data_IF_235798071597
#
_entry.id   IF_235798071597
#
_cell.length_a   1.000
_cell.length_b   1.000
_cell.length_c   1.000
_cell.angle_alpha   90.00
_cell.angle_beta   90.00
_cell.angle_gamma   90.00
#
_symmetry.space_group_name_H-M   'P 1'
#
loop_
_entity.id
_entity.type
_entity.pdbx_description
1 polymer ?
#
# COMPACT_ATOMS: atom_id res chain seq x y z
N UNK A 1 -18.12 8.01 0.38
CA UNK A 1 -17.65 7.41 -0.12
C UNK A 1 -15.79 6.80 0.69
N UNK A 2 -15.64 6.41 0.65
CA UNK A 2 -13.74 5.76 0.93
C UNK A 2 -13.07 6.60 0.44
N UNK A 3 -12.49 7.03 1.74
CA UNK A 3 -11.40 8.25 1.15
C UNK A 3 -10.44 7.30 0.65
N UNK A 4 -9.30 7.79 -0.51
CA UNK A 4 -8.52 6.60 -0.91
C UNK A 4 -6.92 8.26 -0.26
N UNK A 5 -6.21 7.92 -0.02
CA UNK A 5 -4.94 8.28 0.63
C UNK A 5 -3.82 7.87 -0.43
N UNK A 6 -2.65 8.55 -0.41
CA UNK A 6 -1.24 8.34 -0.88
C UNK A 6 -0.26 6.92 0.09
N UNK A 7 -0.21 6.26 -0.80
CA UNK A 7 0.99 4.59 -0.05
C UNK A 7 2.19 5.16 -0.50
N UNK A 8 3.14 4.92 0.40
CA UNK A 8 4.49 5.62 0.04
C UNK A 8 5.40 4.30 0.42
N UNK A 9 6.31 3.79 0.28
CA UNK A 9 7.31 2.98 1.29
C UNK A 9 8.66 3.19 1.04
N UNK A 10 9.37 3.26 2.20
CA UNK A 10 11.07 3.40 2.48
C UNK A 10 11.68 1.65 2.56
N UNK A 11 11.83 1.52 1.77
CA UNK A 11 12.45 -0.31 1.52
C UNK A 11 13.79 -0.19 3.05
N UNK A 12 14.72 1.13 2.57
CA UNK A 12 15.65 1.16 3.58
C UNK A 12 15.25 1.22 5.00
N UNK A 13 14.52 1.88 5.15
CA UNK A 13 14.02 1.63 6.95
C UNK A 13 12.94 0.95 7.20
N UNK A 14 12.14 0.30 6.22
CA UNK A 14 11.05 -0.98 6.05
C UNK A 14 9.78 0.09 6.67
N UNK A 15 9.87 1.24 6.07
CA UNK A 15 8.83 2.48 6.67
C UNK A 15 7.56 2.44 5.44
N UNK A 16 6.66 1.58 6.14
CA UNK A 16 5.14 2.71 5.17
C UNK A 16 4.30 3.78 5.76
N UNK A 17 4.14 4.91 4.64
CA UNK A 17 3.27 5.71 4.83
C UNK A 17 2.02 5.76 4.02
N UNK A 18 1.38 6.17 5.28
CA UNK A 18 -0.21 6.51 4.45
C UNK A 18 -0.55 7.35 4.41
N UNK A 19 -1.13 8.54 3.86
CA UNK A 19 -1.27 10.22 4.09
C UNK A 19 -2.06 10.93 3.06
N UNK A 20 -2.87 11.45 3.50
CA UNK A 20 -3.78 12.13 2.21
C UNK A 20 -2.75 13.62 1.72
N UNK A 21 -2.60 14.20 2.66
CA UNK A 21 -1.23 15.32 2.02
C UNK A 21 0.33 15.02 2.19
N UNK A 22 0.68 15.25 0.04
CA UNK A 22 1.87 15.18 -0.21
C UNK A 22 2.53 16.63 0.53
N UNK A 23 2.92 15.75 1.81
CA UNK A 23 4.23 17.17 2.51
C UNK A 23 5.11 17.13 1.43
N UNK A 24 5.76 18.81 1.17
CA UNK A 24 6.57 18.74 -0.02
C UNK A 24 7.96 18.58 0.50
N UNK A 25 7.98 18.04 2.04
CA UNK A 25 9.55 17.29 2.77
C UNK A 25 8.74 15.89 2.88
N UNK A 26 9.06 15.03 1.89
CA UNK A 26 8.88 13.02 1.88
C UNK A 26 10.27 13.21 1.56
N UNK A 27 10.77 12.31 2.61
CA UNK A 27 11.94 12.18 2.57
C UNK A 27 12.62 11.34 1.02
N UNK A 28 14.00 11.45 0.56
CA UNK A 28 14.01 10.82 -0.45
C UNK A 28 13.68 9.47 -1.03
N UNK A 29 14.20 8.80 0.47
CA UNK A 29 13.87 7.83 0.66
C UNK A 29 12.56 6.79 0.18
N UNK A 30 11.28 7.69 0.16
CA UNK A 30 9.76 7.28 0.50
C UNK A 30 9.77 7.16 -0.98
N UNK A 31 9.56 6.04 -1.69
CA UNK A 31 8.91 6.22 -2.88
C UNK A 31 7.41 5.87 -3.29
N UNK A 32 6.75 6.12 -3.84
CA UNK A 32 5.46 6.46 -4.62
C UNK A 32 4.96 4.90 -5.01
N UNK A 33 3.73 4.25 -4.24
CA UNK A 33 3.64 3.22 -4.68
C UNK A 33 2.00 3.25 -5.01
N UNK A 34 1.37 4.37 -4.59
CA UNK A 34 -0.25 4.21 -5.40
C UNK A 34 -1.09 4.78 -4.05
N UNK A 35 -2.36 4.64 -4.66
CA UNK A 35 -3.77 4.86 -3.61
C UNK A 35 -4.58 4.08 -3.25
N UNK A 36 -4.91 4.02 -1.61
CA UNK A 36 -5.84 3.28 -1.21
C UNK A 36 -6.53 3.77 -0.13
N UNK A 37 -7.72 2.85 0.06
CA UNK A 37 -8.83 2.79 1.24
C UNK A 37 -8.04 2.96 2.31
N UNK A 38 -8.41 3.34 3.83
CA UNK A 38 -7.95 2.96 5.12
C UNK A 38 -8.09 1.25 4.66
N UNK A 39 -8.99 0.34 4.59
CA UNK A 39 -9.23 -1.07 4.78
C UNK A 39 -8.01 -1.66 4.08
N UNK A 40 -8.39 -1.20 2.68
CA UNK A 40 -7.69 -1.62 1.23
C UNK A 40 -5.93 -1.41 1.96
N UNK A 41 -5.48 -0.52 2.63
CA UNK A 41 -3.88 -0.59 3.43
C UNK A 41 -4.23 -1.03 4.64
N UNK A 42 -4.95 -1.63 5.30
CA UNK A 42 -5.07 -2.54 6.50
C UNK A 42 -4.52 -4.06 6.10
N UNK A 43 -5.51 -4.22 4.97
CA UNK A 43 -5.38 -5.36 4.34
C UNK A 43 -3.95 -5.55 3.67
N UNK A 44 -3.69 -5.21 3.35
CA UNK A 44 -1.74 -5.13 2.54
C UNK A 44 -0.46 -5.29 4.14
N UNK A 45 -1.21 -4.52 5.13
CA UNK A 45 0.05 -4.61 6.31
C UNK A 45 -0.29 -5.83 6.75
N UNK A 46 -1.16 -6.43 6.57
CA UNK A 46 -1.30 -8.05 7.11
C UNK A 46 -1.05 -8.99 6.30
N UNK A 47 -1.20 -8.64 5.35
CA UNK A 47 -0.59 -9.98 3.87
C UNK A 47 0.84 -9.99 4.05
N UNK A 48 1.19 -8.67 4.20
CA UNK A 48 2.81 -7.86 4.25
C UNK A 48 3.80 -8.99 5.40
N UNK A 49 2.90 -8.91 6.45
CA UNK A 49 3.32 -9.22 7.69
C UNK A 49 3.20 -10.70 7.92
N UNK A 50 2.28 -11.45 7.02
CA UNK A 50 2.01 -12.93 7.16
C UNK A 50 3.11 -13.72 6.05
N UNK A 51 3.52 -12.89 4.79
CA UNK A 51 4.52 -13.20 3.89
C UNK A 51 6.42 -13.31 4.06
N UNK A 52 6.28 -12.13 4.93
CA UNK A 52 7.78 -11.32 5.25
C UNK A 52 8.14 -11.75 6.51
N UNK A 53 6.75 -11.36 7.46
CA UNK A 53 7.65 -11.66 8.75
C UNK A 53 8.40 -10.69 9.21
N UNK A 54 9.77 -11.60 9.80
CA UNK A 54 11.04 -10.90 10.31
C UNK A 54 12.03 -10.21 8.64
N UNK A 55 11.53 -10.58 7.73
CA UNK A 55 12.41 -10.44 6.48
C UNK A 55 12.23 -8.79 6.08
N UNK A 56 13.26 -7.92 5.51
CA UNK A 56 13.03 -6.92 4.88
C UNK A 56 12.49 -7.23 3.42
N UNK A 57 11.43 -5.82 3.25
CA UNK A 57 10.85 -5.88 1.78
C UNK A 57 11.47 -5.53 1.57
N UNK A 58 11.83 -5.68 -0.01
CA UNK A 58 12.10 -5.11 -1.54
C UNK A 58 11.39 -3.94 -2.01
N UNK A 59 11.40 -2.83 -2.39
CA UNK A 59 10.11 -1.96 -3.06
C UNK A 59 9.69 -2.92 -4.13
N UNK A 60 10.11 -3.38 -5.18
CA UNK A 60 9.68 -4.25 -6.34
C UNK A 60 8.09 -5.41 -5.43
N UNK A 61 8.54 -5.81 -4.73
CA UNK A 61 7.81 -6.92 -3.77
C UNK A 61 6.48 -6.38 -3.35
N UNK A 62 6.79 -4.63 -2.52
CA UNK A 62 6.08 -4.55 -2.09
C UNK A 62 5.28 -3.71 -2.95
N UNK A 63 5.52 -3.58 -4.24
CA UNK A 63 4.82 -3.07 -5.16
C UNK A 63 4.10 -3.97 -5.28
N UNK A 64 4.53 -5.25 -5.90
CA UNK A 64 3.26 -6.85 -6.41
C UNK A 64 2.21 -6.67 -5.78
N UNK A 65 2.53 -6.55 -4.13
CA UNK A 65 1.76 -7.17 -3.34
C UNK A 65 0.93 -6.02 -3.23
N UNK A 66 1.09 -5.01 -3.19
CA UNK A 66 0.05 -3.47 -3.52
C UNK A 66 -0.75 -3.83 -4.81
N UNK A 67 -0.13 -4.11 -5.82
CA UNK A 67 -0.90 -4.50 -6.84
C UNK A 67 -1.74 -5.20 -6.88
N UNK A 68 -1.48 -6.69 -6.85
CA UNK A 68 -2.27 -7.85 -6.31
C UNK A 68 -3.56 -7.85 -5.30
N UNK A 69 -3.25 -6.66 -4.13
CA UNK A 69 -4.23 -6.53 -3.24
C UNK A 69 -5.21 -5.46 -4.28
N UNK A 70 -4.93 -4.58 -4.75
CA UNK A 70 -5.70 -4.05 -5.42
C UNK A 70 -6.56 -4.54 -6.77
N UNK A 71 -5.91 -5.53 -7.43
CA UNK A 71 -6.77 -6.19 -8.75
C UNK A 71 -7.84 -7.02 -7.83
N UNK A 72 -7.57 -7.44 -6.71
CA UNK A 72 -8.75 -8.24 -6.01
C UNK A 72 -9.68 -7.17 -5.38
N UNK A 73 -9.76 -6.28 -4.59
CA UNK A 73 -10.76 -5.64 -4.28
C UNK A 73 -11.04 -5.09 -5.54
N UNK A 74 -10.62 -4.47 -6.23
CA UNK A 74 -11.51 -3.92 -7.37
C UNK A 74 -11.96 -5.00 -8.45
N UNK A 75 -12.13 -6.40 -8.39
CA UNK A 75 -12.84 -7.49 -8.96
C UNK A 75 -13.68 -7.47 -8.28
N UNK A 76 -13.80 -7.53 -6.31
CA UNK A 76 -14.85 -7.48 -5.36
C UNK A 76 -16.07 -6.31 -5.58
N UNK A 77 -15.27 -5.34 -5.86
CA UNK A 77 -16.12 -4.09 -6.24
C UNK A 77 -17.13 -4.34 -7.08
N UNK A 78 -16.49 -4.90 -8.35
CA UNK A 78 -17.51 -5.40 -9.63
C UNK A 78 -18.38 -6.18 -9.17
N UNK A 79 -18.63 -7.49 -8.55
CA UNK A 79 -19.37 -8.08 -7.70
C UNK A 79 -20.47 -7.42 -7.18
N UNK A 80 -20.47 -6.38 -6.48
CA UNK A 80 -21.16 -5.48 -5.64
C UNK A 80 -21.66 -4.30 -6.25
N UNK A 81 -21.03 -3.59 -7.51
CA UNK A 81 -22.00 -2.96 -8.00
C UNK A 81 -23.01 -3.19 -9.54
N UNK A 82 -23.63 -4.15 -8.63
CA UNK A 82 -25.25 -4.57 -9.49
C UNK A 82 -25.93 -3.15 -8.98
#
# INVERSE_FOLDING_TARGET
MSKYNYVYFDADNQKVRWTQNVTEQIDINYEYIGKMTRVEFDLLVEVLWEVFEDQDIELKDFAKYYKDIRIFCDKLKVIIDK
#
